data_IF_670680590496
#
_entry.id   IF_670680590496
#
_cell.length_a   1.000
_cell.length_b   1.000
_cell.length_c   1.000
_cell.angle_alpha   90.00
_cell.angle_beta   90.00
_cell.angle_gamma   90.00
#
_symmetry.space_group_name_H-M   'P 1'
#
loop_
_entity.id
_entity.type
_entity.pdbx_description
1 polymer ?
#
# COMPACT_ATOMS: atom_id res chain seq x y z
N UNK A 1 7.13 8.54 -7.29
CA UNK A 1 7.08 8.27 -6.44
C UNK A 1 5.63 7.95 -5.79
N UNK A 2 4.76 6.68 -5.29
CA UNK A 2 3.71 6.84 -5.07
C UNK A 2 3.21 7.16 -3.69
N UNK A 3 3.03 8.43 -3.33
CA UNK A 3 2.12 8.76 -2.44
C UNK A 3 1.31 7.74 -1.38
N UNK A 4 1.92 6.90 -0.85
CA UNK A 4 0.94 6.08 -0.25
C UNK A 4 0.59 7.04 1.44
N UNK A 5 0.40 7.89 1.28
CA UNK A 5 0.52 9.01 2.50
C UNK A 5 -1.32 9.87 2.37
N UNK A 6 -2.38 9.20 2.81
CA UNK A 6 -3.85 9.77 3.13
C UNK A 6 -5.31 9.36 2.60
N UNK A 7 -4.33 8.79 1.48
CA UNK A 7 -6.10 8.34 0.54
C UNK A 7 -6.38 6.98 0.78
N UNK A 8 -7.43 6.66 1.50
CA UNK A 8 -8.02 5.23 1.05
C UNK A 8 -8.05 4.78 0.12
N UNK A 9 -7.97 3.92 -0.67
CA UNK A 9 -7.99 2.99 -1.78
C UNK A 9 -8.30 2.11 -2.15
N UNK A 10 -9.62 1.36 -3.07
CA UNK A 10 -10.39 0.09 -3.16
C UNK A 10 -8.57 -0.94 -3.70
N UNK A 11 -8.78 -1.69 -3.49
CA UNK A 11 -7.62 -2.59 -3.91
C UNK A 11 -7.73 -2.79 -5.78
N UNK A 12 -8.60 -2.46 -6.61
CA UNK A 12 -8.84 -2.57 -8.15
C UNK A 12 -7.83 -1.25 -8.46
N UNK A 13 -8.38 -0.07 -7.71
CA UNK A 13 -7.72 0.97 -7.82
C UNK A 13 -6.29 1.07 -8.20
N UNK A 14 -5.83 -0.04 -6.85
CA UNK A 14 -4.66 -0.36 -6.57
C UNK A 14 -3.69 -0.65 -7.23
N UNK A 15 -4.46 -2.09 -8.15
CA UNK A 15 -4.13 -2.91 -9.47
C UNK A 15 -3.93 -2.39 -10.12
N UNK A 16 -4.78 -0.94 -11.20
CA UNK A 16 -4.71 -0.40 -12.39
C UNK A 16 -3.15 0.73 -12.03
N UNK A 17 -3.00 0.85 -11.02
CA UNK A 17 -1.95 2.22 -10.16
C UNK A 17 -0.92 1.23 -10.54
N UNK A 18 -0.54 0.00 -10.49
CA UNK A 18 0.17 -0.40 -10.32
C UNK A 18 0.82 -1.39 -11.27
N UNK A 19 0.13 -1.60 -12.17
CA UNK A 19 0.06 -2.07 -14.14
C UNK A 19 0.11 -3.34 -13.61
N UNK A 20 -0.29 -3.96 -12.31
CA UNK A 20 -0.14 -5.21 -11.96
C UNK A 20 -1.49 -6.15 -11.85
N UNK A 21 -1.38 -7.34 -12.03
CA UNK A 21 -2.77 -8.61 -12.48
C UNK A 21 -3.12 -8.35 -11.13
N UNK A 22 -4.70 -8.23 -10.64
CA UNK A 22 -5.56 -7.86 -9.52
C UNK A 22 -4.87 -9.62 -8.59
N UNK A 23 -4.26 -10.81 -9.18
CA UNK A 23 -4.23 -11.26 -8.01
C UNK A 23 -3.03 -11.21 -7.74
N UNK A 24 -2.14 -10.67 -8.44
CA UNK A 24 -0.75 -10.39 -7.79
C UNK A 24 -0.75 -9.62 -6.56
N UNK A 25 -1.56 -8.24 -6.59
CA UNK A 25 -1.99 -7.34 -5.59
C UNK A 25 -2.48 -7.70 -4.44
N UNK A 26 -3.96 -8.79 -4.52
CA UNK A 26 -4.64 -9.81 -3.37
C UNK A 26 -3.10 -10.19 -2.88
N UNK A 27 -2.44 -11.12 -3.21
CA UNK A 27 -0.93 -11.78 -3.00
C UNK A 27 -0.10 -10.88 -1.53
N UNK A 28 0.01 -9.78 -2.57
CA UNK A 28 1.10 -8.43 -1.62
C UNK A 28 0.11 -7.89 0.08
N UNK A 29 -1.38 -7.82 -0.17
CA UNK A 29 -2.06 -7.22 0.16
C UNK A 29 -2.10 -8.09 1.64
N UNK A 30 -2.51 -9.55 1.35
CA UNK A 30 -2.50 -10.58 2.34
C UNK A 30 -1.17 -10.72 2.94
N UNK A 31 -0.34 -10.46 2.48
CA UNK A 31 1.38 -10.80 3.06
C UNK A 31 1.57 -9.68 4.38
N UNK A 32 0.63 -8.12 3.45
CA UNK A 32 1.05 -7.02 4.61
C UNK A 32 0.08 -7.52 5.35
N UNK A 33 -1.32 -7.71 5.17
CA UNK A 33 -2.34 -7.88 6.42
C UNK A 33 -1.70 -8.55 7.39
N UNK A 34 -1.15 -9.82 6.99
CA UNK A 34 -0.76 -10.88 7.88
C UNK A 34 0.56 -10.38 8.58
N UNK A 35 1.59 -9.16 8.10
CA UNK A 35 2.43 -8.94 8.52
C UNK A 35 1.71 -7.77 9.68
N UNK A 36 0.39 -7.09 9.63
CA UNK A 36 -0.12 -6.36 10.79
C UNK A 36 0.47 -4.92 10.35
N UNK A 37 0.84 -4.77 9.06
CA UNK A 37 0.83 -3.23 8.63
C UNK A 37 -0.32 -2.96 7.86
N UNK A 38 -1.69 -3.46 7.50
CA UNK A 38 -2.74 -3.30 6.84
C UNK A 38 -3.63 -4.19 7.36
N UNK A 39 -4.84 -2.86 7.13
CA UNK A 39 -6.31 -2.89 7.93
C UNK A 39 -7.19 -2.98 6.69
N UNK A 40 -8.09 -3.82 6.59
CA UNK A 40 -9.06 -3.39 5.80
C UNK A 40 -10.43 -3.40 6.53
N UNK A 41 -11.02 -2.03 6.53
CA UNK A 41 -12.19 -1.83 6.74
C UNK A 41 -13.35 -1.55 5.77
N UNK A 42 -14.42 -1.66 6.11
CA UNK A 42 -15.88 -1.64 5.27
C UNK A 42 -15.72 -0.04 4.84
N UNK A 43 -16.13 0.17 3.69
CA UNK A 43 -16.56 1.36 3.57
C UNK A 43 -18.26 1.84 4.26
N UNK A 44 -18.34 3.03 4.89
CA UNK A 44 -19.14 3.49 5.60
C UNK A 44 -20.67 3.75 4.53
N UNK A 45 -20.09 3.90 3.59
CA UNK A 45 -21.38 4.31 2.41
C UNK A 45 -21.71 2.89 1.38
N UNK A 46 -20.62 2.27 1.40
CA UNK A 46 -20.88 0.73 0.73
C UNK A 46 -20.28 0.00 1.41
N UNK A 47 -21.15 -0.74 1.88
CA UNK A 47 -20.88 -2.12 2.87
C UNK A 47 -20.16 -3.45 1.76
N UNK A 48 -20.55 -3.38 0.88
CA UNK A 48 -19.99 -4.17 -0.45
C UNK A 48 -18.25 -3.88 -0.96
N UNK A 49 -18.12 -2.55 -0.38
CA UNK A 49 -16.38 -2.30 -0.86
C UNK A 49 -15.85 -2.52 0.72
N UNK A 50 -14.71 -2.52 0.52
CA UNK A 50 -13.26 -2.78 1.49
C UNK A 50 -12.49 -1.62 0.93
N UNK A 51 -11.79 -0.95 2.28
CA UNK A 51 -11.16 0.32 1.95
C UNK A 51 -9.88 -0.37 2.54
N UNK A 52 -8.73 -0.12 1.65
CA UNK A 52 -7.35 -0.36 2.42
C UNK A 52 -6.87 0.70 3.02
N UNK A 53 -6.24 0.48 4.48
CA UNK A 53 -5.79 0.80 5.24
C UNK A 53 -4.28 0.75 5.96
N UNK A 54 -3.20 1.79 6.16
CA UNK A 54 -1.90 1.27 6.71
C UNK A 54 -2.37 1.44 8.45
N UNK A 55 -1.89 0.66 9.07
CA UNK A 55 -1.72 0.79 10.67
C UNK A 55 -0.82 1.47 10.64
N UNK A 56 -0.19 1.85 12.07
CA UNK A 56 0.74 2.67 12.45
C UNK A 56 2.22 2.11 11.99
N UNK A 57 2.38 0.56 12.46
CA UNK A 57 3.55 0.39 12.14
C UNK A 57 3.77 -0.04 10.51
N UNK A 58 2.59 0.19 9.76
CA UNK A 58 2.59 -0.17 8.27
C UNK A 58 3.29 1.36 7.84
N UNK A 59 2.61 2.16 8.55
CA UNK A 59 3.25 3.79 7.76
C UNK A 59 5.03 3.90 8.74
N UNK A 60 5.28 3.41 9.48
CA UNK A 60 6.70 3.77 9.94
C UNK A 60 7.01 2.99 9.21
N UNK A 61 6.80 1.59 8.75
CA UNK A 61 7.79 0.47 7.93
C UNK A 61 7.84 1.31 6.48
N UNK A 62 6.65 2.11 6.10
CA UNK A 62 6.55 3.03 4.72
C UNK A 62 7.69 3.95 4.57
N UNK A 63 7.61 4.70 5.29
CA UNK A 63 8.39 6.12 5.96
C UNK A 63 10.04 5.40 5.64
N UNK A 64 10.23 4.31 6.57
CA UNK A 64 11.86 3.59 6.06
C UNK A 64 12.19 2.79 5.06
N UNK A 65 10.83 2.35 4.26
CA UNK A 65 11.21 2.15 2.98
C UNK A 65 11.22 2.96 1.68
N UNK A 66 10.44 4.04 1.77
CA UNK A 66 10.91 5.40 1.38
C UNK A 66 12.44 6.30 1.36
N UNK A 67 12.67 6.32 2.73
CA UNK A 67 14.01 6.62 2.91
C UNK A 67 14.96 6.11 2.48
N UNK A 68 15.43 4.09 2.36
CA UNK A 68 15.74 3.70 1.83
C UNK A 68 16.53 3.57 0.49
N UNK A 69 15.07 3.38 -0.52
CA UNK A 69 14.97 3.62 -1.50
C UNK A 69 15.49 4.93 -2.41
N UNK A 70 15.33 5.88 -1.52
CA UNK A 70 15.58 7.90 -1.82
C UNK A 70 17.42 7.00 -1.93
N UNK A 71 17.86 6.90 -0.51
CA UNK A 71 19.66 6.59 -0.93
C UNK A 71 20.12 5.81 -2.05
N UNK A 72 18.77 4.90 -2.25
CA UNK A 72 19.82 4.13 -3.39
C UNK A 72 19.70 5.15 -4.80
N UNK A 73 18.32 5.83 -4.88
CA UNK A 73 18.32 6.44 -5.91
C UNK A 73 19.97 7.93 -6.18
N UNK A 74 19.96 7.74 -4.74
CA UNK A 74 21.31 9.04 -5.07
C UNK A 74 22.33 7.98 -5.40
N UNK A 75 22.92 7.16 -4.93
CA UNK A 75 23.48 6.46 -5.26
C UNK A 75 23.96 6.20 -6.69
N UNK A 76 22.78 5.86 -7.63
CA UNK A 76 22.87 4.85 -8.96
C UNK A 76 22.32 5.89 -10.00
N UNK A 77 21.98 6.85 -9.56
CA UNK A 77 21.68 7.99 -10.54
C UNK A 77 22.13 9.76 -10.07
N UNK A 78 22.90 10.05 -9.28
CA UNK A 78 23.42 10.96 -8.72
C UNK A 78 24.71 10.83 -9.36
#
# INVERSE_FOLDING_TARGET
MLRMGKNLMRQRELAQLLGLKDSAVVRVLDTLKNGGFLRLLQDPTDRRAKRLELTDEGRVLGQRIERIAGLLWQEFLG
#
